data_IF_937843135219
#
_entry.id   IF_937843135219
#
_cell.length_a   1.000
_cell.length_b   1.000
_cell.length_c   1.000
_cell.angle_alpha   90.00
_cell.angle_beta   90.00
_cell.angle_gamma   90.00
#
_symmetry.space_group_name_H-M   'P 1'
#
loop_
_entity.id
_entity.type
_entity.pdbx_description
1 polymer ?
#
# COMPACT_ATOMS: atom_id res chain seq x y z
N UNK A 1 -63.69 47.51 1.59
CA UNK A 1 -64.05 47.37 2.36
C UNK A 1 -62.67 46.71 3.15
N UNK A 2 -62.02 47.24 4.02
CA UNK A 2 -62.43 49.17 5.24
C UNK A 2 -61.28 49.31 5.96
N UNK A 3 -60.84 50.51 5.58
CA UNK A 3 -60.11 51.03 7.29
C UNK A 3 -58.61 50.23 7.57
N UNK A 4 -58.23 51.19 8.41
CA UNK A 4 -58.36 52.27 8.96
C UNK A 4 -57.01 52.72 9.24
N UNK A 5 -56.77 54.09 9.45
CA UNK A 5 -55.42 54.93 9.66
C UNK A 5 -54.80 54.99 11.41
N UNK A 6 -53.62 55.29 11.25
CA UNK A 6 -52.96 56.12 12.26
C UNK A 6 -53.15 55.88 14.20
N UNK A 7 -51.96 56.58 15.01
CA UNK A 7 -50.81 57.12 14.39
C UNK A 7 -50.06 56.88 16.03
N UNK A 8 -49.16 57.29 15.68
CA UNK A 8 -47.98 58.11 16.73
C UNK A 8 -46.83 57.68 17.10
N UNK A 9 -46.30 59.07 17.49
CA UNK A 9 -44.60 58.62 18.19
C UNK A 9 -43.43 59.37 17.40
N UNK A 10 -43.04 60.18 17.79
CA UNK A 10 -42.43 62.10 17.71
C UNK A 10 -41.23 61.50 18.39
N UNK A 11 -40.06 62.12 17.25
CA UNK A 11 -38.47 62.65 17.72
C UNK A 11 -37.51 62.02 18.31
N UNK A 12 -36.49 62.24 17.60
CA UNK A 12 -35.11 61.00 18.10
C UNK A 12 -34.07 61.51 17.33
N UNK A 13 -33.57 63.22 17.36
CA UNK A 13 -32.24 63.99 17.77
C UNK A 13 -31.10 63.19 17.04
N UNK A 14 -31.27 63.86 15.49
CA UNK A 14 -29.74 64.09 14.67
C UNK A 14 -28.07 63.44 15.75
N UNK A 15 -27.82 62.24 15.67
CA UNK A 15 -26.18 62.53 15.90
C UNK A 15 -25.29 61.94 14.83
N UNK A 16 -24.67 62.74 14.37
CA UNK A 16 -23.40 62.67 13.24
C UNK A 16 -22.48 61.24 14.07
N UNK A 17 -21.44 60.62 14.01
CA UNK A 17 -20.62 60.35 13.83
C UNK A 17 -19.97 59.05 13.45
N UNK A 18 -18.91 58.80 12.16
CA UNK A 18 -17.49 57.94 12.89
C UNK A 18 -17.62 56.57 12.18
N UNK A 19 -17.21 56.42 11.00
CA UNK A 19 -16.37 55.16 10.26
C UNK A 19 -15.41 55.21 11.34
N UNK A 20 -15.05 53.82 11.25
CA UNK A 20 -14.08 53.00 12.46
C UNK A 20 -13.73 51.29 11.73
N UNK A 21 -13.00 51.19 10.62
CA UNK A 21 -11.88 50.30 10.74
C UNK A 21 -12.51 48.79 11.31
N UNK A 22 -12.43 47.80 9.72
CA UNK A 22 -12.02 46.80 10.05
C UNK A 22 -11.11 45.73 10.51
N UNK A 23 -11.22 45.70 11.61
CA UNK A 23 -9.23 45.15 12.31
C UNK A 23 -9.57 43.64 11.61
N UNK A 24 -8.70 43.43 11.07
CA UNK A 24 -8.46 42.60 9.95
C UNK A 24 -7.77 41.09 11.06
N UNK A 25 -8.33 39.72 10.50
CA UNK A 25 -8.23 38.56 11.21
C UNK A 25 -6.42 38.41 10.47
N UNK A 26 -6.16 37.94 11.74
CA UNK A 26 -4.69 37.63 11.46
C UNK A 26 -4.62 36.50 10.42
N UNK A 27 -3.20 36.31 9.63
CA UNK A 27 -3.66 35.11 8.66
C UNK A 27 -3.01 33.78 9.56
N UNK A 28 -3.95 32.75 9.16
CA UNK A 28 -3.22 31.51 9.18
C UNK A 28 -2.13 30.72 9.50
N UNK A 29 -1.77 30.29 10.50
CA UNK A 29 -0.36 29.64 10.80
C UNK A 29 -0.32 28.51 10.00
N UNK A 30 0.80 28.35 8.89
CA UNK A 30 0.61 27.07 8.30
C UNK A 30 1.09 26.09 8.97
N UNK A 31 -0.33 25.26 8.86
CA UNK A 31 0.24 24.20 9.88
C UNK A 31 1.09 23.03 8.69
N UNK A 32 1.96 22.37 9.13
CA UNK A 32 2.71 21.26 8.02
C UNK A 32 1.57 20.25 7.80
N UNK A 33 1.72 19.95 6.60
CA UNK A 33 0.90 18.88 5.86
C UNK A 33 1.47 17.83 6.10
N UNK A 34 1.34 16.84 6.78
CA UNK A 34 2.33 15.53 7.47
C UNK A 34 2.04 14.73 5.71
N UNK A 35 1.50 14.94 5.06
CA UNK A 35 1.17 14.22 4.16
C UNK A 35 2.05 14.12 2.94
N UNK A 36 2.74 14.99 2.83
CA UNK A 36 3.65 14.64 1.64
C UNK A 36 5.28 13.98 2.16
N UNK A 37 5.77 13.89 3.17
CA UNK A 37 6.68 13.21 3.71
C UNK A 37 6.35 11.36 3.57
N UNK A 38 4.76 10.79 4.05
CA UNK A 38 4.68 9.78 3.45
C UNK A 38 4.81 9.08 2.58
N UNK A 39 4.36 9.71 1.31
CA UNK A 39 4.08 9.54 0.20
C UNK A 39 5.42 9.33 -0.89
N UNK A 40 6.44 10.46 -0.35
CA UNK A 40 7.77 9.83 -0.88
C UNK A 40 8.83 8.86 -0.23
N UNK A 41 8.58 8.38 0.92
CA UNK A 41 9.09 7.27 1.65
C UNK A 41 8.29 6.23 0.97
N UNK A 42 6.86 6.31 0.78
CA UNK A 42 6.58 4.83 0.02
C UNK A 42 6.89 4.58 -1.07
N UNK A 43 7.26 5.64 -2.08
CA UNK A 43 7.30 5.26 -3.80
C UNK A 43 8.72 4.56 -3.41
N UNK A 44 9.70 5.31 -2.93
CA UNK A 44 11.33 4.62 -2.50
C UNK A 44 11.12 3.14 -1.96
N UNK A 45 10.42 2.58 -1.21
CA UNK A 45 10.18 1.53 -0.87
C UNK A 45 10.11 0.22 -2.18
N UNK A 46 8.68 1.10 -2.90
CA UNK A 46 8.21 0.79 -4.23
C UNK A 46 9.05 0.10 -4.90
N UNK A 47 9.92 1.49 -5.26
CA UNK A 47 10.48 1.18 -5.84
C UNK A 47 12.48 0.08 -5.74
N UNK A 48 12.50 0.73 -4.42
CA UNK A 48 13.59 -0.48 -3.89
C UNK A 48 12.69 -2.21 -4.05
N UNK A 49 11.73 -2.20 -4.16
CA UNK A 49 11.31 -4.14 -4.12
C UNK A 49 11.10 -4.37 -5.41
N UNK A 50 10.33 -3.47 -6.22
CA UNK A 50 10.51 -3.76 -7.84
C UNK A 50 11.92 -4.06 -8.18
N UNK A 51 12.94 -3.08 -8.06
CA UNK A 51 14.49 -3.84 -8.01
C UNK A 51 15.18 -4.95 -7.50
N UNK A 52 14.56 -5.34 -6.44
CA UNK A 52 14.23 -6.65 -6.05
C UNK A 52 13.92 -7.54 -6.54
N UNK A 53 12.74 -7.44 -7.21
CA UNK A 53 11.54 -8.62 -8.12
C UNK A 53 12.53 -8.66 -9.12
N UNK A 54 13.15 -7.16 -10.14
CA UNK A 54 13.92 -7.55 -11.42
C UNK A 54 15.01 -8.50 -11.21
N UNK A 55 15.55 -8.07 -10.32
CA UNK A 55 16.86 -9.11 -10.14
C UNK A 55 16.70 -10.97 -9.72
N UNK A 56 15.82 -10.67 -9.22
CA UNK A 56 15.01 -12.42 -9.16
C UNK A 56 14.56 -12.97 -10.37
N UNK A 57 13.34 -12.24 -11.25
CA UNK A 57 13.56 -12.49 -12.68
C UNK A 57 15.00 -13.10 -12.81
N UNK A 58 15.83 -11.98 -13.29
CA UNK A 58 16.95 -12.16 -13.89
C UNK A 58 17.54 -13.31 -13.87
N UNK A 59 17.52 -13.43 -12.42
CA UNK A 59 18.21 -14.46 -11.95
C UNK A 59 17.83 -16.19 -12.36
N UNK A 60 16.74 -16.08 -12.63
CA UNK A 60 15.79 -17.47 -12.49
C UNK A 60 15.28 -16.84 -14.27
N UNK A 61 15.52 -17.51 -15.48
CA UNK A 61 15.36 -17.60 -16.53
C UNK A 61 13.98 -18.01 -17.07
N UNK A 62 13.36 -18.89 -16.17
CA UNK A 62 12.05 -19.32 -16.60
C UNK A 62 10.88 -18.62 -15.52
N UNK A 63 11.20 -17.94 -14.89
CA UNK A 63 10.29 -16.73 -14.04
C UNK A 63 9.99 -15.83 -14.61
N UNK A 64 8.57 -15.75 -15.22
CA UNK A 64 8.07 -14.99 -15.88
C UNK A 64 7.51 -13.47 -14.98
N UNK A 65 7.49 -13.46 -14.01
CA UNK A 65 6.47 -12.35 -13.25
C UNK A 65 6.71 -13.05 -11.97
N UNK A 66 6.93 -11.73 -11.10
CA UNK A 66 7.25 -11.68 -10.00
C UNK A 66 6.49 -10.79 -8.94
N UNK A 67 5.65 -10.76 -7.71
CA UNK A 67 4.86 -9.89 -6.76
C UNK A 67 5.21 -9.84 -5.58
N UNK A 68 5.59 -8.79 -4.99
CA UNK A 68 5.17 -9.32 -3.48
C UNK A 68 4.39 -8.09 -3.14
N UNK A 69 3.36 -8.93 -2.05
CA UNK A 69 2.76 -8.69 -1.78
C UNK A 69 2.19 -8.46 -0.08
N UNK A 70 0.63 -7.96 0.54
CA UNK A 70 0.52 -7.66 1.53
C UNK A 70 -0.91 -9.10 1.54
N UNK A 71 -1.05 -9.52 2.99
CA UNK A 71 -1.99 -10.72 3.51
C UNK A 71 -3.32 -10.18 2.50
N UNK A 72 -3.56 -9.01 2.44
CA UNK A 72 -5.01 -8.14 2.09
C UNK A 72 -5.11 -8.70 0.57
N UNK A 73 -4.11 -8.73 0.15
CA UNK A 73 -3.95 -9.11 -1.70
C UNK A 73 -3.74 -8.08 -2.45
N UNK A 74 -2.97 -6.82 -1.51
CA UNK A 74 -2.45 -5.41 -2.35
C UNK A 74 -0.52 -5.50 -2.96
N UNK A 75 -0.88 -5.50 -4.05
CA UNK A 75 0.64 -4.99 -4.52
C UNK A 75 1.73 -4.24 -3.90
N UNK A 76 2.40 -4.82 -3.32
CA UNK A 76 3.41 -3.44 -2.51
C UNK A 76 4.64 -3.38 -3.97
N UNK A 77 5.16 -4.63 -4.56
CA UNK A 77 6.29 -4.67 -5.69
C UNK A 77 5.61 -5.25 -6.55
N UNK A 78 6.08 -5.17 -7.85
CA UNK A 78 6.10 -6.28 -9.23
C UNK A 78 7.47 -6.43 -9.88
N UNK A 79 8.12 -7.16 -10.43
CA UNK A 79 8.91 -7.25 -11.60
C UNK A 79 8.77 -6.34 -12.93
N UNK A 80 9.55 -6.01 -13.67
CA UNK A 80 9.52 -6.03 -14.83
C UNK A 80 8.48 -6.78 -15.85
N UNK A 81 7.93 -6.11 -16.60
CA UNK A 81 7.36 -6.42 -17.85
C UNK A 81 6.15 -7.00 -17.34
N UNK A 82 5.81 -6.79 -16.16
CA UNK A 82 4.22 -7.26 -15.43
C UNK A 82 3.76 -6.06 -15.75
N UNK A 83 2.48 -6.13 -16.64
CA UNK A 83 1.19 -4.90 -16.35
C UNK A 83 0.66 -4.66 -15.09
N UNK A 84 0.70 -3.62 -14.57
CA UNK A 84 0.21 -2.98 -13.57
C UNK A 84 -1.05 -3.62 -12.69
N UNK A 85 -1.97 -3.94 -13.66
CA UNK A 85 -3.68 -4.92 -13.53
C UNK A 85 -3.39 -6.36 -13.56
N UNK A 86 -2.53 -6.38 -14.35
CA UNK A 86 -1.93 -8.40 -14.00
C UNK A 86 -0.97 -8.09 -12.45
N UNK A 87 -0.09 -7.83 -12.53
CA UNK A 87 0.36 -7.84 -10.85
C UNK A 87 -0.76 -7.43 -9.55
N UNK A 88 -1.88 -6.38 -9.64
CA UNK A 88 -2.86 -6.70 -8.99
C UNK A 88 -3.75 -7.90 -9.04
N UNK A 89 -3.60 -8.26 -10.07
CA UNK A 89 -4.72 -9.79 -10.13
C UNK A 89 -3.75 -10.29 -9.50
N UNK A 90 -2.67 -10.68 -9.61
CA UNK A 90 -1.94 -12.04 -9.85
C UNK A 90 -1.75 -11.98 -7.95
N UNK A 91 -1.96 -10.27 -7.15
CA UNK A 91 -2.02 -10.44 -6.02
C UNK A 91 -2.78 -10.90 -5.40
N UNK A 92 -3.94 -10.49 -5.79
CA UNK A 92 -5.62 -10.76 -5.50
C UNK A 92 -5.57 -12.39 -4.94
N UNK A 93 -4.92 -13.32 -6.74
CA UNK A 93 -5.15 -14.47 -6.56
C UNK A 93 -3.73 -15.25 -5.59
N UNK A 94 -2.88 -15.03 -5.43
CA UNK A 94 -2.20 -15.36 -4.58
C UNK A 94 -2.31 -15.13 -3.44
N UNK A 95 -3.22 -14.00 -2.53
CA UNK A 95 -3.34 -13.51 -1.36
C UNK A 95 -4.61 -15.24 -1.16
N UNK A 96 -5.50 -14.90 -1.86
CA UNK A 96 -6.73 -16.77 -1.58
C UNK A 96 -6.14 -17.59 -1.97
N UNK A 97 -4.84 -18.05 -2.26
CA UNK A 97 -4.26 -19.31 -2.07
C UNK A 97 -3.89 -19.39 -0.91
N UNK A 98 -3.26 -18.43 -0.46
CA UNK A 98 -2.31 -17.91 0.84
C UNK A 98 -3.62 -18.42 2.58
N UNK A 99 -4.56 -17.77 1.79
CA UNK A 99 -5.86 -17.88 2.69
C UNK A 99 -6.49 -18.94 3.34
N UNK A 100 -6.72 -19.58 2.06
CA UNK A 100 -7.52 -21.34 2.03
C UNK A 100 -5.66 -22.08 2.26
N UNK A 101 -4.88 -21.93 2.29
CA UNK A 101 -3.67 -22.57 2.69
C UNK A 101 -3.35 -22.62 4.66
N UNK A 102 -3.64 -21.23 4.90
CA UNK A 102 -3.60 -21.19 6.59
C UNK A 102 -5.10 -21.60 6.85
N UNK A 103 -5.75 -21.92 6.45
CA UNK A 103 -7.20 -22.43 6.75
C UNK A 103 -6.48 -23.63 7.41
N UNK A 104 -6.48 -24.41 5.84
CA UNK A 104 -5.82 -25.92 5.79
C UNK A 104 -5.42 -26.48 7.46
N UNK A 105 -3.81 -25.18 7.09
CA UNK A 105 -2.69 -25.52 8.60
C UNK A 105 -3.76 -25.51 9.77
N UNK A 106 -4.53 -24.32 9.53
CA UNK A 106 -5.08 -24.16 11.24
C UNK A 106 -6.59 -25.21 11.40
N UNK A 107 -6.95 -25.78 10.86
CA UNK A 107 -7.87 -26.86 10.27
C UNK A 107 -7.20 -28.47 10.97
N UNK A 108 -6.38 -28.86 10.45
CA UNK A 108 -5.88 -29.68 10.57
C UNK A 108 -4.45 -29.54 11.26
N UNK A 109 -3.93 -28.82 11.93
CA UNK A 109 -2.69 -29.03 12.87
C UNK A 109 -1.78 -28.49 12.34
N UNK A 110 -1.82 -28.49 11.03
CA UNK A 110 -0.25 -28.63 10.36
C UNK A 110 1.08 -27.45 10.40
N UNK A 111 0.44 -26.46 11.59
CA UNK A 111 1.86 -25.12 11.80
C UNK A 111 1.53 -24.20 10.35
N UNK A 112 2.30 -23.46 9.96
CA UNK A 112 2.54 -22.33 9.65
C UNK A 112 2.54 -22.44 7.95
N UNK A 113 2.36 -21.73 6.82
CA UNK A 113 2.02 -22.09 5.31
C UNK A 113 3.86 -21.58 5.41
N UNK A 114 4.38 -22.70 4.74
CA UNK A 114 5.51 -22.38 4.14
C UNK A 114 5.78 -22.12 2.78
N UNK A 115 4.82 -22.62 1.83
CA UNK A 115 4.90 -22.39 0.29
C UNK A 115 3.45 -22.87 0.10
N UNK A 116 2.95 -22.05 -1.40
CA UNK A 116 2.14 -22.82 -2.20
C UNK A 116 2.18 -22.89 -2.99
N UNK A 117 1.91 -24.38 -4.06
CA UNK A 117 2.62 -24.75 -5.07
C UNK A 117 1.40 -24.84 -5.84
N UNK A 118 0.71 -24.15 -7.28
CA UNK A 118 -0.38 -24.76 -8.04
C UNK A 118 1.05 -24.66 -9.21
N UNK A 119 0.37 -26.22 -9.72
CA UNK A 119 0.70 -26.81 -11.04
C UNK A 119 -0.16 -26.38 -12.24
N UNK A 120 0.25 -25.82 -13.51
CA UNK A 120 -0.58 -25.28 -14.68
C UNK A 120 -0.11 -25.97 -15.70
N UNK A 121 -0.84 -26.54 -16.70
CA UNK A 121 -0.47 -26.73 -18.54
C UNK A 121 0.64 -25.73 -18.82
N UNK A 122 0.94 -24.78 -18.56
CA UNK A 122 1.54 -23.36 -19.12
C UNK A 122 2.79 -23.05 -18.13
N UNK A 123 2.49 -23.70 -17.01
CA UNK A 123 4.01 -23.35 -15.97
C UNK A 123 3.49 -23.43 -14.61
N UNK A 124 3.80 -22.45 -13.39
CA UNK A 124 3.87 -22.98 -12.07
C UNK A 124 3.08 -21.67 -10.88
N UNK A 125 2.77 -21.83 -10.47
CA UNK A 125 2.63 -20.61 -9.64
C UNK A 125 3.06 -20.91 -8.34
N UNK A 126 3.66 -19.93 -7.78
CA UNK A 126 4.20 -20.21 -6.36
C UNK A 126 4.00 -19.01 -5.33
N UNK A 127 3.41 -19.60 -3.82
CA UNK A 127 3.53 -18.42 -3.70
C UNK A 127 3.76 -19.14 -2.00
N UNK A 128 5.19 -17.97 -1.36
CA UNK A 128 5.82 -17.99 -0.54
C UNK A 128 5.26 -16.88 0.78
N UNK A 129 5.66 -17.19 2.10
CA UNK A 129 5.47 -16.45 3.05
C UNK A 129 6.89 -15.16 3.03
N UNK A 130 6.91 -14.33 3.35
CA UNK A 130 7.78 -13.32 2.52
C UNK A 130 8.06 -12.38 4.09
N UNK A 131 7.89 -12.76 5.34
CA UNK A 131 7.52 -11.87 6.82
C UNK A 131 6.33 -11.98 7.14
N UNK A 132 5.82 -11.34 8.16
CA UNK A 132 4.73 -11.23 8.89
C UNK A 132 4.15 -10.40 7.49
N UNK A 133 2.87 -10.85 7.21
CA UNK A 133 1.66 -10.26 6.58
C UNK A 133 2.06 -9.66 5.01
N UNK A 134 2.63 -10.80 4.61
CA UNK A 134 3.54 -10.41 3.29
C UNK A 134 3.93 -11.58 2.65
N UNK A 135 3.50 -11.75 1.39
CA UNK A 135 3.97 -12.79 0.45
C UNK A 135 4.46 -12.43 -1.02
N UNK A 136 5.72 -13.37 -1.42
CA UNK A 136 6.16 -13.39 -2.86
C UNK A 136 5.28 -14.19 -3.67
N UNK A 137 5.15 -13.18 -4.58
CA UNK A 137 4.03 -14.56 -5.53
C UNK A 137 5.28 -14.75 -7.19
N UNK A 138 5.49 -16.08 -7.39
CA UNK A 138 6.50 -15.69 -8.70
C UNK A 138 5.50 -17.16 -9.93
N UNK A 139 5.59 -16.47 -11.01
CA UNK A 139 4.65 -17.57 -12.02
C UNK A 139 5.84 -17.53 -13.22
N UNK A 140 6.22 -18.97 -13.31
CA UNK A 140 7.10 -19.40 -14.28
C UNK A 140 6.44 -20.38 -15.26
N UNK A 141 7.20 -20.74 -15.94
CA UNK A 141 7.48 -21.69 -17.49
C UNK A 141 6.95 -23.44 -16.91
N UNK A 142 6.40 -23.74 -17.94
CA UNK A 142 6.33 -25.69 -17.44
C UNK A 142 7.89 -26.08 -17.83
N UNK A 143 8.83 -25.38 -17.79
CA UNK A 143 10.18 -25.92 -18.39
C UNK A 143 11.29 -25.44 -17.18
N UNK A 144 10.89 -24.68 -16.02
CA UNK A 144 11.14 -23.84 -15.23
C UNK A 144 11.93 -25.18 -14.03
N UNK A 145 13.19 -24.71 -14.02
CA UNK A 145 13.97 -25.41 -12.36
C UNK A 145 13.17 -25.36 -11.65
N UNK A 146 12.55 -25.58 -10.54
CA UNK A 146 12.20 -25.27 -9.17
C UNK A 146 12.83 -24.96 -8.12
N UNK A 147 13.34 -26.28 -8.49
CA UNK A 147 15.04 -25.96 -7.55
C UNK A 147 15.59 -24.24 -7.31
N UNK A 148 15.87 -24.53 -8.59
CA UNK A 148 16.55 -22.81 -8.49
C UNK A 148 15.62 -21.33 -8.47
N UNK A 149 14.32 -22.34 -8.39
CA UNK A 149 13.37 -21.07 -8.33
C UNK A 149 12.90 -20.76 -7.05
N UNK A 150 12.82 -21.95 -6.15
CA UNK A 150 13.11 -21.75 -4.75
C UNK A 150 14.16 -21.25 -3.94
N UNK A 151 15.11 -21.75 -4.49
CA UNK A 151 16.55 -20.84 -3.88
C UNK A 151 16.32 -19.61 -4.36
N UNK A 152 16.25 -18.85 -5.83
CA UNK A 152 15.85 -17.39 -5.97
C UNK A 152 15.24 -16.77 -4.80
N UNK A 153 13.60 -17.22 -5.13
CA UNK A 153 12.55 -17.21 -3.61
C UNK A 153 13.09 -16.93 -2.31
N UNK A 154 13.24 -17.77 -1.70
CA UNK A 154 14.10 -17.71 -0.55
C UNK A 154 15.08 -16.65 -0.18
N UNK A 155 15.71 -16.21 -0.91
CA UNK A 155 17.07 -15.31 -1.32
C UNK A 155 16.32 -14.15 -0.90
N UNK A 156 15.81 -13.86 -1.97
CA UNK A 156 14.73 -12.72 -1.93
C UNK A 156 13.80 -12.57 -0.70
N UNK A 157 13.18 -13.46 -0.32
CA UNK A 157 12.63 -13.32 0.81
C UNK A 157 13.31 -12.69 2.44
N UNK A 158 14.72 -13.30 2.01
CA UNK A 158 15.72 -12.95 3.09
C UNK A 158 16.05 -11.38 3.37
N UNK A 159 16.25 -10.95 1.82
CA UNK A 159 16.69 -9.51 1.69
C UNK A 159 15.90 -8.75 2.01
N UNK A 160 14.65 -8.91 1.62
CA UNK A 160 13.50 -8.23 1.77
C UNK A 160 13.52 -8.26 3.67
N UNK A 161 13.30 -9.24 4.47
CA UNK A 161 13.31 -9.08 5.21
C UNK A 161 14.11 -8.15 6.43
N UNK A 162 15.35 -8.60 5.72
CA UNK A 162 16.54 -7.49 6.38
C UNK A 162 16.13 -6.06 6.07
N UNK A 163 15.39 -5.29 5.22
CA UNK A 163 15.38 -4.26 4.13
C UNK A 163 14.23 -3.76 5.10
N UNK A 164 12.96 -4.50 5.30
CA UNK A 164 11.79 -4.12 5.63
C UNK A 164 11.38 -4.16 7.37
N UNK A 165 12.65 -4.88 7.96
CA UNK A 165 12.99 -4.61 9.44
C UNK A 165 13.39 -3.48 10.24
N UNK A 166 13.75 -2.65 9.48
CA UNK A 166 14.54 -1.27 9.87
C UNK A 166 13.81 -0.60 11.09
N UNK A 167 14.08 -0.54 12.26
CA UNK A 167 13.59 0.16 12.89
C UNK A 167 12.94 1.62 13.13
N UNK A 168 11.43 1.91 13.37
CA UNK A 168 11.00 2.62 13.03
C UNK A 168 11.88 4.40 13.52
N UNK A 169 12.14 5.24 12.69
CA UNK A 169 13.30 6.06 12.96
C UNK A 169 12.49 6.79 13.93
N UNK A 170 13.26 6.59 15.29
CA UNK A 170 12.77 7.27 16.19
C UNK A 170 13.14 8.82 15.92
N UNK A 171 11.74 9.62 15.86
CA UNK A 171 12.09 11.19 15.98
C UNK A 171 12.94 11.39 17.35
N UNK A 172 13.77 12.12 17.50
CA UNK A 172 14.14 12.41 18.37
C UNK A 172 13.68 13.80 19.06
N UNK A 173 12.46 13.78 19.49
CA UNK A 173 12.01 15.31 20.85
C UNK A 173 13.69 15.91 20.85
N UNK A 174 13.80 17.20 20.97
CA UNK A 174 14.36 18.12 21.95
C UNK A 174 13.24 18.94 22.30
#
# INVERSE_FOLDING_TARGET
>A
MGARSAPGGSAGRAARRRSAAAAGAPPPTPVPTRRRASVIATTHRAGELNWLLDELVQRAPELRFAVMLSADGLAMGTSAGLAREDGEHLAAVASGFHSLAKGAGRHFGAGEVRQTMVELEGGYLLVAAAGEGTCLAVFTTARADLGLVAYEMARLVRRVGEHLSAPPRTVGGR
#
